data_IF_722703458930
#
_entry.id   IF_722703458930
#
_cell.length_a   1.000
_cell.length_b   1.000
_cell.length_c   1.000
_cell.angle_alpha   90.00
_cell.angle_beta   90.00
_cell.angle_gamma   90.00
#
_symmetry.space_group_name_H-M   'P 1'
#
loop_
_entity.id
_entity.type
_entity.pdbx_description
1 polymer ?
#
# COMPACT_ATOMS: atom_id res chain seq x y z
N UNK A 1 -28.89 -10.29 -31.25
CA UNK A 1 -28.33 -9.95 -30.06
C UNK A 1 -29.01 -8.38 -29.34
N UNK A 2 -29.20 -7.94 -28.61
CA UNK A 2 -30.01 -7.02 -27.98
C UNK A 2 -28.72 -6.74 -26.82
N UNK A 3 -27.47 -5.88 -26.94
CA UNK A 3 -26.86 -5.87 -25.94
C UNK A 3 -27.72 -5.42 -24.64
N UNK A 4 -27.38 -6.26 -23.08
CA UNK A 4 -28.06 -5.85 -22.03
C UNK A 4 -27.67 -4.46 -21.79
N UNK A 5 -28.41 -3.57 -21.67
CA UNK A 5 -28.87 -2.49 -20.84
C UNK A 5 -27.68 -1.98 -19.31
N UNK A 6 -27.16 -1.31 -19.50
CA UNK A 6 -26.15 -1.18 -18.37
C UNK A 6 -27.21 -0.91 -17.11
N UNK A 7 -27.09 -1.78 -15.86
CA UNK A 7 -28.20 -1.75 -14.82
C UNK A 7 -27.59 -0.71 -14.17
N UNK A 8 -28.54 0.36 -14.06
CA UNK A 8 -28.64 1.53 -13.08
C UNK A 8 -28.79 0.89 -11.50
N UNK A 9 -28.03 0.76 -10.35
CA UNK A 9 -27.95 0.50 -9.44
C UNK A 9 -29.17 2.09 -8.46
N UNK A 10 -30.24 1.76 -8.68
CA UNK A 10 -30.77 3.33 -8.01
C UNK A 10 -31.07 3.32 -6.26
N UNK A 11 -31.06 2.25 -5.82
CA UNK A 11 -31.16 1.70 -4.54
C UNK A 11 -29.55 1.60 -3.63
N UNK A 12 -29.09 1.01 -4.55
CA UNK A 12 -27.55 0.32 -3.65
C UNK A 12 -26.70 0.80 -4.00
N UNK A 13 -25.52 1.44 -3.26
CA UNK A 13 -24.21 1.78 -3.94
C UNK A 13 -23.30 0.30 -4.01
N UNK A 14 -22.66 0.80 -5.54
CA UNK A 14 -21.48 -0.30 -5.47
C UNK A 14 -20.63 0.29 -4.59
N UNK A 15 -19.62 -1.18 -4.35
CA UNK A 15 -18.54 -0.82 -3.82
C UNK A 15 -17.39 0.02 -4.08
N UNK A 16 -16.05 0.38 -3.23
CA UNK A 16 -15.55 1.30 -3.63
C UNK A 16 -14.64 0.69 -5.13
N UNK A 17 -13.66 1.15 -5.89
CA UNK A 17 -13.15 0.56 -7.07
C UNK A 17 -11.97 -0.64 -6.50
N UNK A 18 -12.10 -2.15 -6.72
CA UNK A 18 -11.92 -2.67 -6.48
C UNK A 18 -10.37 -3.18 -6.48
N UNK A 19 -9.96 -2.19 -6.58
CA UNK A 19 -7.98 -2.11 -6.87
C UNK A 19 -7.42 -1.42 -5.62
N UNK A 20 -7.86 -0.91 -4.56
CA UNK A 20 -7.13 -0.13 -4.13
C UNK A 20 -6.44 -1.06 -2.95
N UNK A 21 -6.53 -1.83 -2.53
CA UNK A 21 -5.80 -3.00 -1.87
C UNK A 21 -5.06 -3.80 -2.72
N UNK A 22 -5.56 -4.37 -3.56
CA UNK A 22 -3.58 -4.84 -4.22
C UNK A 22 -2.82 -3.81 -4.74
N UNK A 23 -3.67 -2.72 -5.10
CA UNK A 23 -2.13 -1.76 -5.74
C UNK A 23 -1.71 -1.33 -4.74
N UNK A 24 -2.41 -0.68 -3.28
CA UNK A 24 -1.49 -0.78 -2.34
C UNK A 24 -0.74 -1.72 -2.04
N UNK A 25 -0.85 -2.79 -2.02
CA UNK A 25 0.06 -4.42 -1.79
C UNK A 25 1.34 -4.22 -2.63
N UNK A 26 0.74 -3.90 -3.92
CA UNK A 26 1.75 -4.32 -5.04
C UNK A 26 2.76 -2.82 -5.34
N UNK A 27 2.42 -1.81 -4.60
CA UNK A 27 3.49 -0.61 -4.45
C UNK A 27 4.21 -1.11 -3.07
N UNK A 28 3.62 -0.91 -2.11
CA UNK A 28 4.62 -1.29 -0.75
C UNK A 28 5.68 -2.35 -1.41
N UNK A 29 4.90 -3.55 -1.88
CA UNK A 29 6.31 -4.74 -2.45
C UNK A 29 7.01 -4.23 -3.54
N UNK A 30 6.76 -3.79 -4.13
CA UNK A 30 7.14 -3.88 -5.99
C UNK A 30 8.09 -2.28 -6.29
N UNK A 31 7.73 -1.16 -5.43
CA UNK A 31 8.08 -0.01 -5.34
C UNK A 31 8.62 0.72 -4.31
N UNK A 32 7.96 0.25 -3.00
CA UNK A 32 8.91 0.91 -1.32
C UNK A 32 9.81 -0.15 -1.79
N UNK A 33 9.46 -1.40 -1.32
CA UNK A 33 10.97 -2.63 -0.70
C UNK A 33 11.90 -2.37 -1.27
N UNK A 34 11.75 -2.62 -2.46
CA UNK A 34 13.24 -2.33 -3.69
C UNK A 34 13.83 -1.60 -3.29
N UNK A 35 13.99 -0.15 -2.90
CA UNK A 35 14.78 1.09 -2.94
C UNK A 35 15.30 0.87 -1.30
N UNK A 36 14.30 0.85 -0.62
CA UNK A 36 15.31 0.08 1.26
C UNK A 36 16.19 -0.56 1.11
N UNK A 37 15.72 -1.88 0.41
CA UNK A 37 16.80 -3.16 -0.02
C UNK A 37 18.36 -2.39 -0.38
N UNK A 38 18.22 -1.66 -1.45
CA UNK A 38 19.13 -1.15 -2.18
C UNK A 38 20.09 -0.09 -1.00
N UNK A 39 18.78 0.50 -0.68
CA UNK A 39 19.69 1.77 0.57
C UNK A 39 20.45 0.98 1.68
N UNK A 40 20.10 -0.46 1.63
CA UNK A 40 20.99 -1.42 2.69
C UNK A 40 22.31 -1.68 2.56
N UNK A 41 21.80 -1.81 0.89
CA UNK A 41 23.24 -2.30 0.19
C UNK A 41 24.14 -1.35 0.19
N UNK A 42 23.83 0.00 -0.09
CA UNK A 42 24.58 0.87 -0.13
C UNK A 42 25.65 1.18 0.59
N UNK A 43 24.30 1.37 2.21
CA UNK A 43 25.07 1.46 3.10
C UNK A 43 26.07 0.11 3.97
N UNK A 44 25.63 -0.93 3.93
CA UNK A 44 26.95 -1.59 3.87
C UNK A 44 28.06 -1.82 3.06
N UNK A 45 27.98 -1.69 2.04
CA UNK A 45 29.30 -1.20 1.35
C UNK A 45 30.16 0.33 1.95
N UNK A 46 28.99 0.84 1.69
CA UNK A 46 29.60 2.45 2.70
C UNK A 46 30.52 2.09 3.66
N UNK A 47 29.67 1.39 4.75
CA UNK A 47 30.26 0.97 6.36
C UNK A 47 31.88 -0.12 6.56
N UNK A 48 31.93 -0.88 4.80
CA UNK A 48 33.02 -1.47 4.18
C UNK A 48 34.39 -0.74 4.62
N UNK A 49 34.11 0.44 3.89
CA UNK A 49 35.29 1.47 3.85
C UNK A 49 35.34 2.15 5.08
N UNK A 50 34.06 2.75 5.75
CA UNK A 50 33.93 3.65 6.84
C UNK A 50 33.32 3.10 7.64
N UNK A 51 33.52 1.95 8.72
CA UNK A 51 32.73 1.14 9.54
C UNK A 51 32.40 2.34 10.62
N UNK A 52 30.94 2.61 11.01
CA UNK A 52 30.02 2.89 12.19
C UNK A 52 28.91 2.37 12.59
N UNK A 53 28.86 2.36 13.43
CA UNK A 53 28.37 1.47 14.52
C UNK A 53 26.61 1.62 14.83
N UNK A 54 26.96 3.05 14.77
CA UNK A 54 25.64 4.45 14.97
C UNK A 54 25.05 4.35 13.55
N UNK A 55 25.68 4.26 12.73
CA UNK A 55 25.02 4.52 10.77
C UNK A 55 24.39 2.91 11.23
N UNK A 56 24.79 2.06 11.36
CA UNK A 56 23.71 0.72 11.49
C UNK A 56 22.84 0.58 12.60
N UNK A 57 22.96 1.17 13.48
CA UNK A 57 21.49 1.15 14.61
C UNK A 57 21.01 2.18 13.77
N UNK A 58 21.03 3.29 13.69
CA UNK A 58 20.36 4.60 12.90
C UNK A 58 19.24 3.73 11.87
N UNK A 59 19.84 3.48 10.94
CA UNK A 59 19.50 2.37 9.62
C UNK A 59 18.38 1.36 9.75
N UNK A 60 18.89 0.22 11.14
CA UNK A 60 18.33 -0.72 11.25
C UNK A 60 17.05 -0.27 12.31
N UNK A 61 16.73 0.71 13.17
CA UNK A 61 15.68 1.35 13.73
C UNK A 61 14.98 1.85 12.32
N UNK A 62 15.04 2.56 11.86
CA UNK A 62 14.50 3.60 10.67
C UNK A 62 13.51 2.38 9.73
N UNK A 63 14.30 0.95 9.54
CA UNK A 63 13.63 -0.32 8.46
C UNK A 63 12.75 -0.96 9.87
N UNK A 64 13.20 -0.95 11.09
CA UNK A 64 12.05 -1.35 12.05
C UNK A 64 10.83 -0.41 12.28
N UNK A 65 10.85 0.87 11.98
CA UNK A 65 9.77 1.80 12.66
C UNK A 65 9.32 1.80 10.93
N UNK A 66 9.69 1.62 9.49
CA UNK A 66 8.98 1.04 8.11
C UNK A 66 8.23 0.46 8.03
N UNK A 67 8.82 -0.55 8.81
CA UNK A 67 7.95 -1.81 8.61
C UNK A 67 6.64 -2.04 9.42
N UNK A 68 6.91 -0.86 10.85
CA UNK A 68 5.48 -0.90 11.79
C UNK A 68 4.60 0.06 10.74
N UNK A 69 5.08 1.05 10.24
CA UNK A 69 4.42 2.07 9.37
C UNK A 69 3.77 1.37 8.19
N UNK A 70 3.90 0.42 7.78
CA UNK A 70 3.64 -0.75 6.52
C UNK A 70 2.66 -1.47 7.53
N UNK A 71 1.82 -1.39 8.25
CA UNK A 71 1.22 -2.46 9.18
C UNK A 71 0.10 -1.42 8.72
N UNK A 72 -0.26 -0.31 8.79
CA UNK A 72 -1.49 0.81 9.03
C UNK A 72 -2.13 0.85 7.49
N UNK A 73 -0.92 0.21 5.97
CA UNK A 73 -1.62 0.20 4.50
C UNK A 73 -2.53 -1.09 4.67
N UNK A 74 -2.16 -2.44 5.53
CA UNK A 74 -3.43 -3.30 5.68
C UNK A 74 -4.33 -3.08 6.58
N UNK A 75 -4.30 -2.25 7.80
CA UNK A 75 -5.31 -1.81 7.78
C UNK A 75 -6.39 -1.28 6.99
N UNK A 76 -6.04 -0.70 6.58
CA UNK A 76 -7.20 -0.22 5.28
C UNK A 76 -7.84 -1.69 4.30
N UNK A 77 -6.80 -2.25 3.91
CA UNK A 77 -7.54 -3.55 3.61
C UNK A 77 -8.40 -4.27 4.59
N UNK A 78 -8.05 -4.60 5.76
CA UNK A 78 -9.14 -4.85 7.08
C UNK A 78 -10.28 -3.77 6.80
N UNK A 79 -10.07 -2.30 7.00
CA UNK A 79 -10.98 -1.72 7.20
C UNK A 79 -12.35 -2.38 5.53
N UNK A 80 -12.08 -2.38 4.00
CA UNK A 80 -12.48 -2.81 3.14
C UNK A 80 -13.43 -3.95 3.41
N UNK A 81 -12.55 -5.01 3.89
CA UNK A 81 -13.15 -5.84 4.34
C UNK A 81 -14.70 -5.86 5.52
N UNK A 82 -14.16 -5.02 6.54
CA UNK A 82 -15.13 -4.91 7.57
C UNK A 82 -16.51 -4.06 6.59
N UNK A 83 -16.00 -3.05 6.05
CA UNK A 83 -17.17 -2.86 5.71
C UNK A 83 -18.32 -3.34 4.04
N UNK A 84 -17.09 -4.25 3.71
CA UNK A 84 -18.05 -5.42 2.60
C UNK A 84 -19.10 -5.93 3.37
N UNK A 85 -18.44 -6.84 4.16
CA UNK A 85 -18.90 -7.74 5.36
C UNK A 85 -20.13 -7.20 6.23
N UNK A 86 -20.02 -6.04 6.53
CA UNK A 86 -21.65 -5.18 7.29
C UNK A 86 -22.53 -4.94 6.33
N UNK A 87 -22.19 -4.53 4.91
CA UNK A 87 -22.91 -4.34 3.70
C UNK A 87 -23.93 -5.73 3.47
N UNK A 88 -23.01 -6.53 3.46
CA UNK A 88 -23.66 -8.29 2.96
C UNK A 88 -24.58 -8.64 3.94
N UNK A 89 -24.08 -8.09 5.34
CA UNK A 89 -25.24 -8.22 6.31
C UNK A 89 -26.38 -7.68 6.53
N UNK A 90 -26.48 -6.17 5.84
CA UNK A 90 -26.91 -5.82 5.39
C UNK A 90 -28.15 -5.98 4.69
N UNK A 91 -27.95 -6.32 3.36
CA UNK A 91 -28.44 -6.78 2.35
C UNK A 91 -29.27 -8.24 3.17
N UNK A 92 -28.74 -8.93 3.86
CA UNK A 92 -28.98 -10.42 3.93
C UNK A 92 -30.20 -10.02 5.10
N UNK A 93 -29.88 -8.98 5.82
CA UNK A 93 -31.07 -8.64 6.98
C UNK A 93 -32.80 -8.26 6.15
N UNK A 94 -32.38 -7.38 4.92
CA UNK A 94 -33.43 -6.93 4.03
C UNK A 94 -34.46 -8.03 3.17
N UNK A 95 -33.38 -9.29 3.26
CA UNK A 95 -33.97 -10.52 2.23
C UNK A 95 -34.66 -11.47 3.32
N UNK A 96 -34.14 -11.50 4.30
CA UNK A 96 -35.34 -12.16 5.57
C UNK A 96 -36.22 -11.42 6.20
N UNK A 97 -36.33 -10.30 5.65
CA UNK A 97 -37.61 -9.56 6.30
C UNK A 97 -37.56 -9.11 7.70
N UNK A 98 -35.89 -8.69 7.75
CA UNK A 98 -36.09 -8.01 9.38
C UNK A 98 -35.56 -7.11 9.21
N UNK A 99 -35.77 -5.66 10.28
CA UNK A 99 -35.79 -4.58 9.77
C UNK A 99 -33.87 -4.77 10.00
N UNK A 100 -33.37 -3.35 8.61
CA UNK A 100 -32.10 -4.14 8.42
C UNK A 100 -31.32 -2.80 9.07
N UNK A 101 -31.83 -1.70 9.88
CA UNK A 101 -31.19 -0.58 10.49
C UNK A 101 -29.84 -0.70 11.08
N UNK A 102 -29.87 -1.83 12.00
CA UNK A 102 -28.67 -1.83 13.21
C UNK A 102 -27.43 -2.79 12.16
N UNK A 103 -28.14 -3.15 10.78
CA UNK A 103 -26.78 -3.75 9.94
C UNK A 103 -26.26 -2.80 9.21
N UNK A 104 -26.89 -1.83 8.90
CA UNK A 104 -27.14 -0.39 7.92
C UNK A 104 -25.91 0.40 8.70
N UNK A 105 -26.38 0.84 10.34
CA UNK A 105 -25.89 1.63 11.01
C UNK A 105 -24.57 0.93 11.48
N UNK A 106 -24.16 -0.09 11.44
CA UNK A 106 -23.04 -0.76 11.38
C UNK A 106 -22.22 -0.81 10.09
N UNK A 107 -22.97 -0.38 8.88
CA UNK A 107 -22.16 -0.43 7.77
C UNK A 107 -21.66 1.20 7.52
N UNK A 108 -22.50 2.35 8.15
CA UNK A 108 -21.80 3.68 8.19
C UNK A 108 -20.73 3.49 9.12
N UNK A 109 -20.89 3.08 10.53
CA UNK A 109 -19.56 3.23 11.10
C UNK A 109 -18.45 2.94 10.65
N UNK A 110 -18.50 1.74 10.14
CA UNK A 110 -17.03 1.18 9.45
C UNK A 110 -17.04 1.51 8.16
N UNK A 111 -17.62 2.30 7.26
CA UNK A 111 -17.61 3.19 6.11
C UNK A 111 -16.92 4.67 6.65
N UNK A 112 -17.17 4.95 7.74
CA UNK A 112 -16.79 6.03 8.56
C UNK A 112 -15.25 6.08 8.97
N UNK A 113 -15.23 5.40 9.76
CA UNK A 113 -13.64 4.36 10.03
C UNK A 113 -12.66 4.18 8.76
N UNK A 114 -12.84 3.52 7.90
CA UNK A 114 -12.50 3.35 7.04
C UNK A 114 -12.05 4.77 5.86
N UNK A 115 -12.69 5.96 5.96
CA UNK A 115 -12.70 7.37 5.76
C UNK A 115 -11.74 7.76 6.72
N UNK A 116 -11.69 7.57 7.73
CA UNK A 116 -10.70 8.52 8.88
C UNK A 116 -9.49 7.55 8.74
N UNK A 117 -9.23 6.27 8.55
CA UNK A 117 -8.01 5.73 8.43
C UNK A 117 -7.38 5.62 7.16
N UNK A 118 -8.20 6.03 6.31
CA UNK A 118 -7.00 6.28 5.31
C UNK A 118 -6.73 7.60 4.97
N UNK A 119 -7.00 8.58 5.82
CA UNK A 119 -6.88 9.90 6.00
C UNK A 119 -5.17 9.31 6.86
N UNK A 120 -5.54 8.94 7.99
CA UNK A 120 -4.49 8.84 9.04
C UNK A 120 -3.10 7.85 7.85
N UNK A 121 -3.53 7.16 7.44
CA UNK A 121 -2.58 6.46 6.57
C UNK A 121 -1.68 7.30 5.50
N UNK A 122 -2.48 7.98 5.09
CA UNK A 122 -1.65 9.14 4.26
C UNK A 122 -0.49 9.72 4.88
N UNK A 123 -1.09 10.31 6.34
CA UNK A 123 0.00 11.23 6.84
C UNK A 123 0.81 10.29 7.70
N UNK A 124 1.09 8.82 7.59
CA UNK A 124 1.92 7.77 7.59
C UNK A 124 2.55 7.67 6.82
N UNK A 125 2.32 7.52 5.69
CA UNK A 125 3.40 7.33 4.25
C UNK A 125 3.83 8.38 4.11
N UNK A 126 3.85 9.56 4.46
CA UNK A 126 4.47 10.86 4.59
C UNK A 126 5.50 10.84 5.65
N UNK A 127 5.01 10.83 6.22
CA UNK A 127 6.17 10.68 7.79
C UNK A 127 7.04 9.75 7.42
N UNK A 128 6.75 8.41 6.99
CA UNK A 128 7.57 7.40 6.32
C UNK A 128 8.73 7.56 5.50
N UNK A 129 8.45 8.32 4.65
CA UNK A 129 9.36 8.83 3.67
C UNK A 129 10.23 9.93 4.34
N UNK A 130 9.87 11.05 5.32
CA UNK A 130 10.59 11.82 6.07
C UNK A 130 11.70 11.33 6.95
N UNK A 131 11.05 10.25 7.55
CA UNK A 131 11.57 9.28 8.76
C UNK A 131 12.77 9.02 7.53
N UNK A 132 13.08 7.86 6.71
CA UNK A 132 14.10 7.42 5.67
C UNK A 132 14.73 8.55 5.23
N UNK A 133 14.48 9.60 4.79
CA UNK A 133 15.21 11.12 4.28
C UNK A 133 15.92 11.64 5.30
N UNK A 134 15.84 11.82 6.39
CA UNK A 134 16.20 12.34 7.59
C UNK A 134 17.48 11.24 7.84
N UNK A 135 16.72 10.13 8.33
CA UNK A 135 18.18 8.40 8.21
C UNK A 135 19.33 8.84 7.64
N UNK A 136 19.01 8.54 6.42
CA UNK A 136 19.60 8.66 5.26
C UNK A 136 21.17 10.08 4.75
N UNK A 137 20.04 10.83 5.52
CA UNK A 137 20.72 12.34 5.88
C UNK A 137 21.82 12.09 6.59
N UNK A 138 21.62 11.80 7.58
CA UNK A 138 22.65 11.78 8.90
C UNK A 138 23.92 11.02 8.58
N UNK A 139 23.17 9.36 8.52
CA UNK A 139 24.21 8.71 7.79
C UNK A 139 25.13 9.17 7.16
N UNK A 140 24.53 9.78 5.68
CA UNK A 140 25.80 10.24 5.01
C UNK A 140 26.40 11.46 5.58
N UNK A 141 26.32 12.27 6.62
CA UNK A 141 27.12 13.41 7.20
C UNK A 141 27.96 12.39 7.78
N UNK A 142 27.78 11.73 8.86
CA UNK A 142 28.11 10.86 9.71
C UNK A 142 29.88 9.98 8.83
N UNK A 143 29.29 9.30 7.56
CA UNK A 143 30.27 9.05 6.69
C UNK A 143 31.12 9.71 6.05
N UNK A 144 30.47 11.09 5.72
CA UNK A 144 31.15 11.73 4.92
C UNK A 144 32.68 11.91 5.22
N UNK A 145 33.96 11.68 4.04
CA UNK A 145 34.97 11.68 3.91
C UNK A 145 35.36 12.51 2.16
N UNK A 146 36.02 13.39 1.90
CA UNK A 146 35.92 14.19 0.86
C UNK A 146 36.61 12.89 -0.49
N UNK A 147 36.29 11.61 -0.38
CA UNK A 147 36.68 10.37 -0.93
C UNK A 147 35.27 10.66 -2.12
N UNK A 148 36.19 9.95 -3.33
CA UNK A 148 35.14 9.54 -4.54
C UNK A 148 34.25 8.40 -4.21
N UNK A 149 34.31 7.73 -3.42
CA UNK A 149 33.37 7.04 -3.23
C UNK A 149 32.24 7.44 -2.29
N UNK A 150 31.85 8.20 -1.14
CA UNK A 150 31.21 8.80 -1.01
C UNK A 150 30.03 9.59 -1.63
N UNK A 151 30.58 10.28 -3.04
CA UNK A 151 29.95 10.94 -3.65
C UNK A 151 29.09 9.80 -4.67
N UNK A 152 29.53 8.60 -4.47
CA UNK A 152 28.97 7.57 -5.48
C UNK A 152 27.31 7.18 -4.37
N UNK A 153 27.89 6.87 -3.04
CA UNK A 153 26.65 6.55 -2.12
C UNK A 153 25.68 8.01 -2.05
N UNK A 154 26.26 9.04 -1.64
CA UNK A 154 25.30 10.16 -1.73
C UNK A 154 24.10 10.28 -2.89
N UNK A 155 25.00 9.88 -3.85
CA UNK A 155 23.96 10.00 -5.60
C UNK A 155 22.88 8.88 -5.71
N UNK A 156 23.24 7.36 -4.79
CA UNK A 156 22.28 6.21 -5.11
C UNK A 156 21.70 6.64 -3.90
N UNK A 157 21.82 7.13 -2.87
CA UNK A 157 21.04 7.28 -1.99
C UNK A 157 19.54 8.18 -2.03
N UNK A 158 19.90 9.39 -3.08
CA UNK A 158 19.35 10.34 -3.17
C UNK A 158 18.16 9.82 -4.47
N UNK A 159 18.80 9.06 -5.53
CA UNK A 159 17.97 8.44 -6.50
C UNK A 159 16.58 7.60 -5.63
N UNK A 160 17.43 6.55 -5.13
CA UNK A 160 16.41 5.65 -3.58
C UNK A 160 15.22 6.39 -2.95
N UNK A 161 15.98 7.87 -2.42
CA UNK A 161 14.82 8.60 -1.74
C UNK A 161 14.03 9.07 -2.68
N UNK A 162 14.08 9.79 -3.96
CA UNK A 162 13.15 9.97 -5.32
C UNK A 162 12.01 8.77 -5.25
N UNK A 163 12.90 7.47 -5.85
CA UNK A 163 12.12 6.35 -6.23
C UNK A 163 10.66 6.07 -4.79
N UNK A 164 11.49 6.38 -3.54
CA UNK A 164 10.50 6.11 -2.43
C UNK A 164 9.48 6.95 -2.44
N UNK A 165 9.85 8.28 -2.68
CA UNK A 165 8.73 9.12 -2.40
C UNK A 165 7.53 9.56 -3.49
N UNK A 166 8.11 8.88 -4.75
CA UNK A 166 7.35 9.04 -5.66
C UNK A 166 6.15 7.50 -5.25
N UNK A 167 6.40 6.82 -5.08
CA UNK A 167 5.66 5.17 -4.55
C UNK A 167 4.44 5.83 -3.42
N UNK A 168 5.11 6.97 -2.50
CA UNK A 168 4.43 7.18 -1.35
C UNK A 168 3.36 8.13 -2.02
N UNK A 169 3.52 9.01 -3.14
CA UNK A 169 2.45 9.83 -3.46
C UNK A 169 1.51 9.04 -4.41
N UNK A 170 2.17 7.69 -4.53
CA UNK A 170 0.88 7.23 -5.47
C UNK A 170 0.26 6.22 -4.54
N UNK A 171 0.35 5.40 -3.35
CA UNK A 171 -0.19 4.99 -2.47
C UNK A 171 -1.18 6.24 -1.70
N UNK A 172 -0.91 7.85 -2.10
CA UNK A 172 -1.71 8.78 -1.05
C UNK A 172 -2.84 8.97 -2.56
N UNK A 173 -2.55 8.82 -3.42
CA UNK A 173 -3.10 9.55 -4.03
C UNK A 173 -4.50 8.48 -4.79
N UNK A 174 -3.93 6.47 -4.36
CA UNK A 174 -5.17 5.65 -4.12
C UNK A 174 -5.53 5.82 -3.25
N UNK A 175 -5.35 6.09 -2.11
CA UNK A 175 -6.23 6.39 -0.71
C UNK A 175 -6.98 7.41 -0.62
N UNK A 176 -6.89 8.69 -1.41
CA UNK A 176 -8.03 9.84 -1.68
C UNK A 176 -8.70 9.67 -2.69
N UNK A 177 -8.72 8.60 -3.91
CA UNK A 177 -9.35 8.18 -4.57
C UNK A 177 -10.73 7.19 -3.66
N UNK A 178 -10.28 6.58 -2.61
CA UNK A 178 -10.78 5.50 -1.84
C UNK A 178 -11.68 6.11 -0.79
N UNK A 179 -10.48 7.47 -0.25
CA UNK A 179 -11.50 8.53 0.60
C UNK A 179 -12.64 8.78 -0.22
N UNK A 180 -13.00 9.47 -1.03
CA UNK A 180 -14.35 10.21 -1.87
C UNK A 180 -14.90 9.00 -2.47
N UNK A 181 -14.95 7.66 -2.83
CA UNK A 181 -15.50 6.55 -2.95
C UNK A 181 -16.41 6.27 -1.41
N UNK A 182 -15.76 6.14 -0.49
CA UNK A 182 -16.32 5.66 1.00
C UNK A 182 -17.14 7.08 0.97
N UNK A 183 -17.01 8.20 1.08
CA UNK A 183 -17.45 9.11 1.49
C UNK A 183 -19.21 9.05 0.76
N UNK A 184 -19.10 9.17 -0.79
CA UNK A 184 -20.39 8.74 -1.23
C UNK A 184 -21.09 7.70 -0.97
N UNK A 185 -20.56 6.71 -0.43
CA UNK A 185 -20.72 5.45 -0.01
C UNK A 185 -21.92 6.42 1.53
N UNK A 186 -21.06 6.91 2.41
CA UNK A 186 -21.74 7.52 3.52
C UNK A 186 -22.98 8.18 3.05
N UNK A 187 -23.23 8.59 2.16
CA UNK A 187 -24.56 9.67 1.71
C UNK A 187 -25.39 8.80 1.22
N UNK A 188 -25.40 7.27 0.60
CA UNK A 188 -26.25 6.54 0.38
C UNK A 188 -27.45 6.91 1.59
N UNK A 189 -28.92 7.54 1.39
CA UNK A 189 -29.80 7.17 2.64
C UNK A 189 -30.79 6.10 1.91
N UNK A 190 -31.01 5.26 2.95
CA UNK A 190 -31.89 4.19 2.83
C UNK A 190 -32.78 4.60 3.67
N UNK A 191 -34.19 5.03 2.70
CA UNK A 191 -35.51 4.72 3.60
C UNK A 191 -36.31 3.87 3.07
N UNK A 192 -36.97 2.95 4.36
CA UNK A 192 -37.58 1.62 3.87
C UNK A 192 -38.78 2.08 3.42
N UNK A 193 -39.44 2.81 3.22
CA UNK A 193 -40.73 3.43 2.59
C UNK A 193 -40.36 3.63 1.33
N UNK A 194 -39.50 4.37 0.51
CA UNK A 194 -39.65 4.18 -0.63
C UNK A 194 -38.76 3.38 -1.60
N UNK A 195 -39.51 2.07 -2.84
CA UNK A 195 -39.26 1.74 -3.56
C UNK A 195 -38.58 0.77 -3.18
N UNK A 196 -38.81 -0.85 -3.67
CA UNK A 196 -38.15 -1.83 -3.31
C UNK A 196 -36.89 -2.41 -4.17
N UNK A 197 -35.76 -2.33 -4.29
CA UNK A 197 -35.08 -3.02 -4.89
C UNK A 197 -35.50 -4.01 -5.66
N UNK A 198 -34.71 -3.82 -7.26
CA UNK A 198 -35.54 -4.93 -7.96
C UNK A 198 -34.47 -6.21 -7.62
N UNK A 199 -34.78 -7.51 -7.92
CA UNK A 199 -33.74 -9.34 -7.92
C UNK A 199 -32.81 -8.81 -8.52
N UNK A 200 -32.92 -7.78 -10.08
CA UNK A 200 -31.51 -7.76 -10.06
C UNK A 200 -30.50 -7.23 -9.82
N UNK A 201 -31.03 -5.84 -9.37
CA UNK A 201 -30.20 -5.03 -8.58
C UNK A 201 -29.99 -5.58 -7.38
N UNK A 202 -30.73 -6.33 -6.17
CA UNK A 202 -30.48 -6.97 -5.35
C UNK A 202 -28.97 -7.74 -5.59
N UNK A 203 -28.90 -8.62 -6.70
CA UNK A 203 -28.23 -9.75 -7.36
C UNK A 203 -26.75 -9.37 -7.49
N UNK A 204 -26.37 -8.16 -8.60
CA UNK A 204 -25.29 -7.82 -9.06
C UNK A 204 -25.03 -7.21 -7.85
N UNK A 205 -25.50 -6.23 -6.88
CA UNK A 205 -24.70 -5.63 -5.90
C UNK A 205 -24.08 -6.33 -4.96
N UNK A 206 -24.66 -7.56 -4.13
CA UNK A 206 -24.56 -8.34 -4.11
C UNK A 206 -23.30 -8.95 -4.59
N UNK A 207 -23.32 -9.65 -5.64
CA UNK A 207 -22.11 -10.55 -6.49
C UNK A 207 -20.60 -9.27 -6.08
N UNK A 208 -20.85 -8.19 -6.56
CA UNK A 208 -20.11 -6.85 -6.08
C UNK A 208 -19.38 -6.85 -5.17
N UNK A 209 -20.30 -6.43 -3.72
CA UNK A 209 -19.80 -6.47 -2.77
C UNK A 209 -19.00 -7.71 -2.24
N UNK A 210 -19.62 -9.03 -2.33
CA UNK A 210 -18.69 -10.50 -2.15
C UNK A 210 -17.74 -10.36 -2.91
N UNK A 211 -17.50 -9.93 -4.23
CA UNK A 211 -16.05 -9.76 -4.53
C UNK A 211 -14.99 -8.91 -3.88
N UNK A 212 -15.48 -7.76 -3.40
CA UNK A 212 -15.08 -6.55 -2.77
C UNK A 212 -14.21 -7.01 -1.37
N UNK A 213 -15.26 -7.94 -0.76
CA UNK A 213 -15.04 -8.47 0.64
C UNK A 213 -13.97 -9.47 0.24
N UNK A 214 -14.19 -10.58 -0.61
CA UNK A 214 -12.69 -11.69 -0.98
C UNK A 214 -11.72 -11.08 -1.09
N UNK A 215 -11.54 -9.80 -2.17
CA UNK A 215 -10.50 -9.32 -2.55
C UNK A 215 -9.52 -8.71 -1.26
N UNK A 216 -10.30 -8.07 -0.78
CA UNK A 216 -10.15 -7.15 0.69
C UNK A 216 -9.96 -8.16 2.13
N UNK A 217 -9.98 -9.67 2.15
CA UNK A 217 -9.31 -10.41 2.90
C UNK A 217 -8.39 -10.24 3.41
N UNK A 218 -7.91 -10.39 4.83
CA UNK A 218 -6.84 -10.26 5.35
C UNK A 218 -5.61 -11.30 4.98
N UNK A 219 -6.01 -12.27 4.84
CA UNK A 219 -5.16 -13.34 4.11
C UNK A 219 -4.93 -13.62 2.43
N UNK A 220 -5.89 -12.34 1.84
CA UNK A 220 -5.51 -12.20 0.01
C UNK A 220 -4.12 -12.09 -0.10
N UNK A 221 -3.16 -11.55 1.38
CA UNK A 221 -1.72 -11.04 0.50
C UNK A 221 -1.01 -11.12 1.64
N UNK A 222 -0.04 -11.40 1.35
CA UNK A 222 1.36 -12.16 2.54
C UNK A 222 1.57 -11.24 2.93
N UNK A 223 1.09 -9.71 3.69
CA UNK A 223 1.49 -8.77 4.55
C UNK A 223 2.66 -9.43 5.77
N UNK A 224 2.40 -10.24 6.59
CA UNK A 224 3.30 -10.31 7.57
C UNK A 224 5.07 -10.55 6.51
N UNK A 225 5.15 -11.43 4.94
CA UNK A 225 6.27 -11.54 4.18
C UNK A 225 6.84 -10.55 4.26
N UNK A 226 6.07 -9.59 3.59
CA UNK A 226 6.80 -7.96 3.42
C UNK A 226 6.84 -7.01 4.49
N UNK A 227 6.37 -7.08 5.74
CA UNK A 227 6.72 -6.35 6.68
C UNK A 227 8.29 -7.07 7.28
N UNK A 228 8.23 -8.23 7.39
CA UNK A 228 9.65 -8.64 7.81
C UNK A 228 10.45 -8.40 6.73
N UNK A 229 10.50 -8.23 5.43
CA UNK A 229 11.40 -7.96 4.32
C UNK A 229 11.45 -6.25 4.65
N UNK A 230 10.60 -5.59 4.84
CA UNK A 230 10.49 -3.97 5.28
C UNK A 230 11.37 -3.85 6.71
N UNK A 231 11.16 -5.08 7.49
CA UNK A 231 12.27 -4.70 9.18
C UNK A 231 14.02 -5.16 8.56
N UNK A 232 14.04 -6.01 8.11
CA UNK A 232 15.30 -6.11 6.96
C UNK A 232 16.28 -7.32 8.28
N UNK A 233 16.85 -7.85 8.00
CA UNK A 233 17.84 -8.69 8.85
C UNK A 233 18.10 -8.06 9.80
N UNK A 234 17.62 -9.26 11.28
CA UNK A 234 17.74 -8.63 12.43
C UNK A 234 19.04 -8.29 12.80
N UNK A 235 19.53 -7.69 13.73
CA UNK A 235 20.50 -7.31 14.14
C UNK A 235 20.79 -8.01 15.42
N UNK A 236 20.86 -9.34 15.86
CA UNK A 236 21.09 -10.16 16.71
C UNK A 236 22.82 -10.33 16.36
N UNK A 237 23.39 -9.69 17.39
CA UNK A 237 24.70 -9.27 17.80
C UNK A 237 25.38 -10.92 17.72
N UNK A 238 24.84 -12.18 17.19
CA UNK A 238 24.99 -13.58 17.25
C UNK A 238 26.18 -13.56 15.96
N UNK A 239 27.50 -14.34 16.35
CA UNK A 239 28.16 -14.69 15.10
C UNK A 239 27.30 -15.42 14.00
N UNK A 240 27.10 -15.73 13.25
CA UNK A 240 26.22 -16.09 12.32
C UNK A 240 27.37 -17.19 11.82
N UNK A 241 27.07 -18.55 12.46
CA UNK A 241 27.85 -19.88 12.12
C UNK A 241 27.04 -20.07 10.86
N UNK A 242 28.41 -19.38 9.84
CA UNK A 242 28.52 -20.44 8.33
C UNK A 242 27.82 -21.73 8.32
N UNK A 243 26.72 -22.01 8.17
CA UNK A 243 26.65 -23.27 7.01
C UNK A 243 26.02 -23.35 5.76
N UNK A 244 27.73 -23.85 5.36
CA UNK A 244 27.80 -24.23 3.96
C UNK A 244 26.81 -25.09 3.39
N UNK A 245 26.09 -25.18 3.41
CA UNK A 245 25.29 -26.41 2.09
C UNK A 245 24.47 -25.25 0.71
N UNK A 246 24.82 -25.55 -0.20
CA UNK A 246 24.46 -24.95 -1.60
C UNK A 246 23.81 -25.80 -1.78
N UNK A 247 22.59 -24.76 -2.71
CA UNK A 247 21.25 -25.78 -2.95
C UNK A 247 21.39 -25.88 -4.58
N UNK A 248 21.43 -27.79 -5.09
CA UNK A 248 20.94 -27.57 -6.44
C UNK A 248 20.16 -27.23 -7.09
N UNK A 249 20.69 -27.08 -8.69
CA UNK A 249 19.92 -26.15 -9.37
C UNK A 249 18.55 -26.85 -9.58
N UNK A 250 17.37 -26.38 -10.10
CA UNK A 250 16.05 -26.76 -10.70
C UNK A 250 15.50 -25.61 -11.53
N UNK A 251 15.53 -26.10 -12.97
CA UNK A 251 15.43 -25.62 -14.12
C UNK A 251 14.03 -26.87 -13.96
N UNK A 252 12.72 -26.02 -15.03
CA UNK A 252 11.75 -25.33 -15.89
C UNK A 252 11.17 -24.30 -15.60
N UNK A 253 10.63 -24.12 -16.61
CA UNK A 253 10.78 -23.40 -18.40
C UNK A 253 10.06 -22.26 -18.29
N UNK A 254 10.35 -22.00 -19.96
CA UNK A 254 9.75 -20.67 -20.32
C UNK A 254 8.48 -20.69 -20.58
N UNK A 255 7.89 -19.38 -20.25
CA UNK A 255 6.78 -18.91 -20.88
C UNK A 255 6.20 -17.33 -21.48
N UNK A 256 6.65 -16.95 -22.42
CA UNK A 256 6.25 -15.92 -23.47
C UNK A 256 5.14 -14.47 -22.75
N UNK A 257 6.56 -14.19 -23.45
CA UNK A 257 5.87 -12.27 -23.61
C UNK A 257 4.34 -11.83 -23.94
N UNK A 258 4.30 -10.58 -22.94
CA UNK A 258 3.80 -9.47 -23.12
C UNK A 258 3.96 -8.83 -23.32
N UNK A 259 4.19 -7.28 -24.44
CA UNK A 259 4.27 -5.93 -24.29
C UNK A 259 3.04 -5.57 -24.06
N UNK A 260 3.11 -4.88 -23.24
CA UNK A 260 2.44 -3.87 -22.25
C UNK A 260 3.21 -2.57 -21.85
N UNK A 261 3.47 -2.01 -23.13
CA UNK A 261 3.98 -0.45 -22.65
C UNK A 261 3.01 -0.34 -21.37
N UNK A 262 4.17 0.16 -20.56
CA UNK A 262 3.46 0.31 -19.30
C UNK A 262 3.23 2.06 -18.82
N UNK A 263 2.28 2.02 -18.02
CA UNK A 263 1.55 3.17 -17.63
C UNK A 263 2.30 4.63 -16.98
N UNK A 264 3.92 3.83 -16.62
CA UNK A 264 4.41 4.63 -15.93
C UNK A 264 4.88 6.05 -16.90
N UNK A 265 5.08 5.82 -18.36
CA UNK A 265 5.14 6.70 -19.34
C UNK A 265 4.41 7.86 -19.03
N UNK A 266 3.15 7.65 -19.16
CA UNK A 266 1.73 9.21 -18.81
C UNK A 266 2.07 10.07 -18.01
N UNK A 267 2.76 9.85 -16.66
CA UNK A 267 2.53 10.31 -15.32
C UNK A 267 3.84 10.78 -15.60
N UNK A 268 5.12 11.04 -15.76
CA UNK A 268 6.45 11.96 -15.91
C UNK A 268 5.99 12.84 -17.40
N UNK A 269 5.46 12.62 -17.88
CA UNK A 269 5.30 13.85 -19.10
C UNK A 269 4.91 15.14 -17.83
N UNK A 270 3.96 15.11 -16.66
CA UNK A 270 3.61 15.94 -15.99
C UNK A 270 4.40 16.53 -15.12
N UNK A 271 5.26 16.07 -14.96
CA UNK A 271 6.20 15.93 -12.93
C UNK A 271 7.47 16.73 -13.62
N UNK A 272 7.96 16.92 -15.14
CA UNK A 272 9.46 16.85 -15.68
C UNK A 272 9.36 18.50 -15.55
N UNK A 273 8.39 19.28 -14.55
CA UNK A 273 8.62 20.71 -14.84
C UNK A 273 9.23 21.66 -13.13
N UNK A 274 9.40 20.46 -12.43
CA UNK A 274 10.07 21.07 -11.00
C UNK A 274 12.08 20.81 -11.10
N UNK A 275 12.04 22.25 -11.36
CA UNK A 275 13.79 22.39 -10.98
C UNK A 275 14.00 21.83 -9.85
N UNK A 276 15.09 21.05 -9.99
CA UNK A 276 16.25 20.37 -9.18
C UNK A 276 16.97 20.89 -8.33
N UNK A 277 16.61 22.48 -7.96
CA UNK A 277 17.41 23.83 -7.27
C UNK A 277 16.95 23.67 -5.98
N UNK A 278 16.15 23.09 -5.30
CA UNK A 278 15.14 23.38 -4.07
C UNK A 278 15.81 22.17 -3.19
N UNK A 279 16.07 21.33 -3.69
CA UNK A 279 16.30 20.02 -2.48
C UNK A 279 17.83 20.17 -1.85
N UNK A 280 18.85 20.75 -2.06
CA UNK A 280 19.74 20.98 -1.41
C UNK A 280 19.93 22.38 -0.61
N UNK A 281 18.96 22.48 0.34
CA UNK A 281 19.00 23.54 1.40
C UNK A 281 18.41 23.01 3.14
#
# INVERSE_FOLDING_TARGET
MVEPRPLVCVFFKLPPSHQSVPRLHEIARNVLLPPLNRLSQALEAAQTMHPSSEAKEIWSETRQDAAEKMIDLERVGNMNYRIAYAFLKFLDSLRGGTNGSKAYDEFRYNAREGFDEAHKVQDIMLKFREDVRIAVGRITTMLSSDDKEMTSFVTECSERILELATGIEECNAILEEYREEVKELQQQSFDEKDNRPSEEEFQVVREKWQAFKDMSSPSAYNWEALWREMRGPENNGRPTTTSNNPPNPTTPADSSKSDKISFWRKIFRRLSCLSFENFVR
#
